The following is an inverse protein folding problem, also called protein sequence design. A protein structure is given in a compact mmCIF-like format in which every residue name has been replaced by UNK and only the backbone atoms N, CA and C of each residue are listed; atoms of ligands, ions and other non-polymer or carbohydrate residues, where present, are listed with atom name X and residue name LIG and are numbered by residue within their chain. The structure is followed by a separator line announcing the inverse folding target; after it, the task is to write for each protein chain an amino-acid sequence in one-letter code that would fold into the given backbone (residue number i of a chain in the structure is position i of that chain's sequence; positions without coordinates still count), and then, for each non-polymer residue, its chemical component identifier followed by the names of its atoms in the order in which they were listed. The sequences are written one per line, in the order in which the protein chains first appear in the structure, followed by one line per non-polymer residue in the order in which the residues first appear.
data_IF_265337379403
#
_entry.id   IF_265337379403
#
_cell.length_a   1.000
_cell.length_b   1.000
_cell.length_c   1.000
_cell.angle_alpha   90.00
_cell.angle_beta   90.00
_cell.angle_gamma   90.00
#
_symmetry.space_group_name_H-M   'P 1'
#
loop_
_entity.id
_entity.type
_entity.pdbx_description
1 polymer ?
#
# COMPACT_ATOMS: atom_id res chain seq x y z
N UNK A 1 -12.39 9.97 15.10
CA UNK A 1 -13.36 8.38 14.88
C UNK A 1 -14.35 7.82 13.98
N UNK A 2 -14.19 7.79 13.32
CA UNK A 2 -14.73 7.11 11.81
C UNK A 2 -14.24 5.59 11.42
N UNK A 3 -15.89 4.77 11.90
CA UNK A 3 -16.07 3.06 11.99
C UNK A 3 -17.17 3.19 10.80
N UNK A 4 -17.37 2.81 9.72
CA UNK A 4 -18.03 2.04 8.90
C UNK A 4 -17.41 1.72 7.32
N UNK A 5 -16.85 0.42 6.68
CA UNK A 5 -17.49 -0.05 5.85
C UNK A 5 -17.00 -1.43 5.89
N UNK A 6 -18.12 -2.27 5.86
CA UNK A 6 -18.16 -3.34 5.37
C UNK A 6 -17.92 -3.92 3.89
N UNK A 7 -17.23 -4.65 3.83
CA UNK A 7 -16.59 -4.96 2.24
C UNK A 7 -15.75 -6.14 2.25
N UNK A 8 -15.83 -7.16 3.23
CA UNK A 8 -15.52 -8.64 3.02
C UNK A 8 -15.83 -9.33 1.60
N UNK A 9 -15.04 -9.21 0.76
CA UNK A 9 -15.28 -9.33 -0.57
C UNK A 9 -15.05 -11.05 -0.28
N UNK A 10 -15.64 -11.65 -0.16
CA UNK A 10 -15.44 -13.59 -0.14
C UNK A 10 -16.03 -13.77 -1.49
N UNK A 11 -15.00 -14.10 -2.69
CA UNK A 11 -14.79 -14.51 -3.83
C UNK A 11 -14.38 -14.83 -4.43
N UNK A 12 -13.80 -16.34 -4.18
CA UNK A 12 -13.46 -17.25 -5.04
C UNK A 12 -12.33 -17.14 -5.98
N UNK A 13 -11.33 -18.17 -5.52
CA UNK A 13 -10.18 -18.62 -6.72
C UNK A 13 -9.98 -19.68 -6.24
N UNK A 14 -11.14 -20.87 -6.63
CA UNK A 14 -10.63 -21.89 -6.97
C UNK A 14 -9.51 -22.04 -8.45
N UNK A 15 -8.40 -22.66 -7.87
CA UNK A 15 -7.32 -22.98 -8.75
C UNK A 15 -6.88 -24.31 -8.07
N UNK A 16 -7.41 -25.71 -8.50
CA UNK A 16 -6.77 -26.53 -8.42
C UNK A 16 -5.28 -27.03 -9.06
N UNK A 17 -4.48 -27.49 -8.03
CA UNK A 17 -3.28 -28.18 -8.02
C UNK A 17 -3.43 -29.40 -7.36
N UNK A 18 -3.55 -30.84 -7.75
CA UNK A 18 -3.02 -31.94 -6.64
C UNK A 18 -1.61 -31.69 -6.42
N UNK A 19 -1.24 -31.59 -5.22
CA UNK A 19 0.54 -32.13 -4.82
C UNK A 19 -0.06 -33.72 -5.61
N UNK A 20 1.19 -33.96 -6.13
CA UNK A 20 1.51 -34.80 -5.91
C UNK A 20 2.23 -35.34 -4.47
N UNK A 21 1.51 -36.14 -3.77
CA UNK A 21 2.17 -36.57 -2.95
C UNK A 21 3.49 -37.76 -3.03
N UNK A 22 4.52 -37.42 -2.99
CA UNK A 22 5.95 -38.75 -3.00
C UNK A 22 5.44 -39.56 -2.13
N UNK A 23 4.39 -40.54 -3.18
CA UNK A 23 4.10 -41.87 -2.95
C UNK A 23 5.25 -42.30 -2.61
N UNK A 24 6.10 -42.24 -1.73
CA UNK A 24 7.04 -43.53 -1.94
C UNK A 24 6.85 -44.95 -2.17
N UNK A 25 7.28 -46.10 -2.47
CA UNK A 25 6.83 -46.70 -3.16
C UNK A 25 6.85 -47.59 -2.15
N UNK A 26 5.33 -47.98 -2.62
CA UNK A 26 4.49 -49.07 -0.99
C UNK A 26 5.40 -49.79 -1.43
N UNK A 27 6.46 -50.64 -0.45
CA UNK A 27 6.94 -51.88 -0.53
C UNK A 27 6.64 -52.73 -1.09
N UNK A 28 6.44 -53.42 -2.23
CA UNK A 28 5.87 -54.48 -2.96
C UNK A 28 5.82 -55.52 -2.03
N UNK A 29 4.83 -55.59 -1.10
CA UNK A 29 4.25 -57.41 -0.83
C UNK A 29 3.78 -58.00 -2.21
N UNK A 30 5.07 -58.37 -2.82
CA UNK A 30 5.04 -59.83 -3.68
C UNK A 30 5.74 -60.24 -3.23
N UNK A 31 4.48 -61.63 -2.28
CA UNK A 31 5.02 -62.41 -2.02
C UNK A 31 5.24 -63.49 -3.40
N UNK A 32 6.89 -63.94 -3.58
CA UNK A 32 6.57 -64.72 -4.10
C UNK A 32 6.07 -65.59 -5.09
N UNK A 33 5.65 -65.43 -6.47
CA UNK A 33 4.95 -66.43 -7.28
C UNK A 33 6.33 -66.27 -8.22
N UNK A 34 8.03 -66.82 -8.16
CA UNK A 34 8.79 -66.98 -9.08
C UNK A 34 9.33 -68.36 -8.30
N UNK A 35 8.64 -69.42 -9.02
CA UNK A 35 9.13 -70.28 -8.37
C UNK A 35 7.80 -72.12 -8.74
N UNK A 36 7.32 -72.23 -10.12
CA UNK A 36 6.57 -73.00 -10.43
C UNK A 36 7.87 -73.61 -11.39
N UNK A 37 8.51 -73.20 -11.91
CA UNK A 37 9.58 -73.95 -13.43
C UNK A 37 10.91 -74.35 -12.58
N UNK A 38 11.59 -73.36 -11.76
CA UNK A 38 13.03 -73.63 -11.25
C UNK A 38 13.10 -74.47 -9.80
N UNK A 39 11.77 -74.41 -9.17
CA UNK A 39 11.62 -75.36 -8.09
C UNK A 39 11.51 -76.96 -8.37
N UNK A 40 10.37 -76.94 -9.65
CA UNK A 40 10.28 -78.50 -10.27
C UNK A 40 11.77 -78.84 -11.01
N UNK A 41 12.61 -78.03 -11.53
CA UNK A 41 13.91 -78.35 -12.21
C UNK A 41 15.30 -78.78 -10.86
N UNK A 42 14.83 -77.97 -9.85
CA UNK A 42 15.81 -78.10 -8.84
C UNK A 42 15.74 -79.32 -8.16
N UNK A 43 13.91 -79.98 -7.92
CA UNK A 43 13.78 -81.16 -7.54
C UNK A 43 13.99 -81.91 -8.16
N UNK A 44 14.12 -81.91 -9.48
CA UNK A 44 14.16 -83.04 -10.46
C UNK A 44 15.87 -83.29 -10.74
N UNK A 45 16.43 -82.07 -10.05
CA UNK A 45 18.04 -82.37 -9.67
C UNK A 45 18.35 -83.28 -8.82
N UNK A 46 17.67 -82.67 -7.51
CA UNK A 46 18.06 -83.30 -6.33
C UNK A 46 17.43 -84.69 -6.13
N UNK A 47 16.35 -85.09 -6.77
CA UNK A 47 15.85 -86.44 -7.67
C UNK A 47 16.91 -87.10 -7.91
N UNK A 48 17.32 -86.58 -9.23
CA UNK A 48 18.79 -87.77 -9.99
C UNK A 48 19.95 -87.93 -8.81
N UNK A 49 20.58 -86.81 -8.24
CA UNK A 49 21.12 -86.70 -7.14
C UNK A 49 20.81 -87.92 -6.12
N UNK A 50 19.43 -87.82 -5.60
CA UNK A 50 19.02 -89.09 -4.19
C UNK A 50 19.07 -90.13 -4.93
N UNK A 51 18.67 -90.78 -6.33
CA UNK A 51 18.76 -91.63 -7.05
C UNK A 51 19.95 -92.46 -7.55
N UNK A 52 21.26 -91.04 -7.66
CA UNK A 52 22.29 -91.67 -8.13
C UNK A 52 23.12 -91.93 -6.71
N UNK A 53 22.74 -91.30 -5.31
CA UNK A 53 23.48 -91.67 -4.32
C UNK A 53 23.08 -93.43 -3.90
N UNK A 54 21.71 -93.09 -3.57
CA UNK A 54 20.97 -94.53 -2.70
C UNK A 54 21.34 -96.05 -3.78
N UNK A 55 21.80 -95.85 -5.09
CA UNK A 55 22.34 -96.34 -6.16
C UNK A 55 23.06 -97.46 -5.74
N UNK A 56 23.06 -98.78 -5.72
CA UNK A 56 24.45 -99.80 -5.59
C UNK A 56 25.66 -99.70 -5.94
N UNK A 57 26.56 -99.37 -5.30
CA UNK A 57 28.40 -99.39 -6.15
C UNK A 57 28.99 -100.50 -6.26
N UNK A 58 29.39 -100.85 -7.61
CA UNK A 58 30.14 -101.55 -7.97
C UNK A 58 31.58 -101.56 -6.96
N UNK A 59 32.30 -102.56 -6.25
CA UNK A 59 33.01 -102.49 -5.51
C UNK A 59 34.37 -102.89 -6.91
N UNK A 60 35.48 -102.21 -6.82
CA UNK A 60 36.66 -101.79 -6.99
C UNK A 60 36.49 -101.30 -8.48
N UNK A 61 35.54 -100.55 -9.08
CA UNK A 61 35.16 -99.88 -10.28
C UNK A 61 34.77 -98.43 -10.56
N UNK A 62 34.81 -98.24 -9.58
CA UNK A 62 34.09 -96.75 -9.39
C UNK A 62 32.62 -96.37 -9.81
N UNK A 63 31.97 -97.28 -10.52
CA UNK A 63 30.50 -97.58 -11.00
C UNK A 63 29.35 -97.84 -10.40
N UNK A 64 28.45 -97.16 -10.70
CA UNK A 64 27.11 -97.36 -9.59
C UNK A 64 26.58 -97.86 -10.62
N UNK A 65 25.47 -98.54 -10.17
CA UNK A 65 24.22 -99.39 -11.20
C UNK A 65 23.11 -98.52 -10.92
N UNK A 66 23.00 -97.93 -11.94
CA UNK A 66 21.54 -97.12 -11.67
C UNK A 66 20.48 -97.65 -12.41
N UNK A 67 19.05 -97.80 -12.44
CA UNK A 67 17.94 -98.12 -13.29
C UNK A 67 17.24 -96.69 -14.05
N UNK A 68 17.90 -97.09 -15.16
CA UNK A 68 17.14 -96.66 -16.07
C UNK A 68 16.12 -95.69 -16.77
N UNK A 69 15.03 -96.56 -16.07
CA UNK A 69 13.72 -95.93 -16.60
C UNK A 69 13.36 -94.82 -15.62
N UNK A 70 13.62 -94.84 -14.07
CA UNK A 70 13.54 -93.45 -13.13
C UNK A 70 14.49 -92.18 -13.51
N UNK A 71 15.41 -92.66 -14.16
CA UNK A 71 16.48 -91.70 -14.68
C UNK A 71 15.95 -90.95 -15.77
N UNK A 72 15.85 -91.50 -16.64
CA UNK A 72 15.06 -90.99 -17.90
C UNK A 72 14.03 -90.20 -18.24
N UNK A 73 13.22 -90.35 -16.67
CA UNK A 73 11.85 -89.74 -16.60
C UNK A 73 11.88 -88.32 -15.91
N UNK A 74 12.87 -88.27 -15.11
CA UNK A 74 13.85 -87.57 -14.91
C UNK A 74 14.24 -86.23 -15.72
N UNK A 75 15.20 -86.45 -16.47
CA UNK A 75 15.98 -86.18 -17.64
C UNK A 75 14.80 -85.31 -18.80
N UNK A 76 13.65 -86.06 -18.51
CA UNK A 76 12.80 -85.77 -19.39
C UNK A 76 11.75 -84.83 -18.71
N UNK A 77 12.08 -85.10 -17.69
CA UNK A 77 11.11 -83.40 -16.92
C UNK A 77 11.65 -82.50 -16.86
N UNK A 78 12.93 -82.24 -16.58
CA UNK A 78 14.11 -81.32 -16.96
C UNK A 78 14.06 -80.65 -18.52
N UNK A 79 14.32 -81.69 -19.08
CA UNK A 79 14.03 -80.95 -20.96
C UNK A 79 13.36 -80.36 -21.07
N UNK A 80 11.62 -81.32 -20.60
CA UNK A 80 10.47 -80.34 -20.37
C UNK A 80 10.11 -79.20 -20.15
N UNK A 81 11.03 -79.19 -18.79
CA UNK A 81 10.77 -77.46 -18.24
C UNK A 81 11.58 -76.51 -17.76
N UNK A 82 13.60 -77.07 -18.64
CA UNK A 82 14.37 -75.89 -18.75
C UNK A 82 14.25 -74.86 -19.62
N UNK A 83 13.37 -74.97 -20.66
CA UNK A 83 13.10 -74.06 -21.95
C UNK A 83 12.35 -72.84 -21.26
N UNK A 84 11.24 -73.33 -20.85
CA UNK A 84 10.42 -72.45 -20.33
C UNK A 84 10.63 -71.95 -19.06
N UNK A 85 11.31 -71.79 -18.09
CA UNK A 85 12.25 -71.49 -16.82
C UNK A 85 13.27 -70.71 -17.44
N UNK A 86 14.07 -70.63 -18.89
CA UNK A 86 14.56 -69.54 -19.48
C UNK A 86 13.78 -68.86 -20.40
N UNK A 87 12.45 -68.74 -20.73
CA UNK A 87 11.72 -67.79 -21.62
C UNK A 87 11.01 -67.19 -20.44
N UNK A 88 11.17 -67.60 -18.93
CA UNK A 88 10.16 -66.70 -17.93
C UNK A 88 11.64 -65.56 -17.27
N UNK A 89 12.21 -66.56 -17.16
CA UNK A 89 13.82 -65.58 -16.89
C UNK A 89 14.10 -64.35 -17.95
N UNK A 90 13.96 -64.72 -19.17
CA UNK A 90 14.56 -63.50 -19.93
C UNK A 90 12.93 -62.47 -20.50
N UNK A 91 11.96 -62.66 -19.92
CA UNK A 91 10.85 -62.19 -19.75
C UNK A 91 11.32 -61.25 -18.62
N UNK A 92 11.59 -61.76 -17.10
CA UNK A 92 11.69 -60.65 -16.16
C UNK A 92 12.36 -60.19 -16.58
N UNK A 93 13.64 -60.58 -16.79
CA UNK A 93 14.85 -59.53 -17.29
C UNK A 93 14.15 -57.98 -18.08
N UNK A 94 13.79 -58.46 -19.59
CA UNK A 94 12.87 -57.18 -19.96
C UNK A 94 11.99 -56.67 -19.40
N UNK A 95 11.21 -57.11 -18.37
CA UNK A 95 10.11 -56.57 -17.55
C UNK A 95 11.15 -55.38 -16.61
N UNK A 96 11.92 -55.75 -16.05
CA UNK A 96 12.77 -54.97 -15.40
C UNK A 96 13.34 -54.27 -16.06
N UNK A 97 14.02 -54.44 -17.54
CA UNK A 97 14.54 -53.54 -17.89
C UNK A 97 13.47 -52.28 -18.27
N UNK A 98 12.47 -52.93 -18.68
CA UNK A 98 11.36 -51.85 -19.10
C UNK A 98 10.76 -50.92 -17.57
N UNK A 99 10.95 -51.59 -16.68
CA UNK A 99 10.73 -50.64 -15.14
C UNK A 99 12.17 -49.38 -15.30
N UNK A 100 13.22 -50.14 -15.21
CA UNK A 100 14.33 -49.47 -15.10
C UNK A 100 14.14 -48.07 -16.18
N UNK A 101 13.89 -48.28 -17.05
CA UNK A 101 13.41 -47.50 -18.32
C UNK A 101 12.64 -46.22 -17.96
N UNK A 102 11.26 -46.92 -17.34
CA UNK A 102 10.57 -46.23 -16.79
C UNK A 102 10.79 -44.82 -15.79
N UNK A 103 11.73 -45.68 -14.74
CA UNK A 103 11.45 -45.16 -13.73
C UNK A 103 12.83 -43.83 -14.11
N UNK A 104 13.46 -44.27 -14.49
CA UNK A 104 14.74 -43.23 -15.69
C UNK A 104 14.11 -42.10 -15.88
N UNK A 105 12.73 -42.09 -16.86
CA UNK A 105 12.15 -41.46 -17.81
C UNK A 105 11.32 -40.70 -16.40
N UNK A 106 10.30 -41.34 -15.63
CA UNK A 106 9.59 -40.69 -14.66
C UNK A 106 11.05 -39.84 -13.67
N UNK A 107 11.69 -40.25 -13.14
CA UNK A 107 12.79 -39.31 -12.25
C UNK A 107 13.25 -37.82 -13.04
N UNK A 108 13.72 -38.05 -14.11
CA UNK A 108 13.94 -37.20 -14.99
C UNK A 108 12.86 -35.87 -15.25
N UNK A 109 11.97 -36.92 -15.74
CA UNK A 109 10.79 -35.83 -15.60
C UNK A 109 10.49 -34.98 -14.26
N UNK A 110 10.26 -35.46 -13.14
CA UNK A 110 10.61 -34.70 -11.83
C UNK A 110 11.39 -33.88 -11.83
N UNK A 111 12.76 -33.93 -12.14
CA UNK A 111 13.48 -33.27 -12.20
C UNK A 111 13.47 -31.77 -13.15
N UNK A 112 13.05 -32.42 -14.20
CA UNK A 112 12.73 -30.78 -15.15
C UNK A 112 11.83 -30.41 -14.49
N UNK A 113 10.67 -30.89 -13.83
CA UNK A 113 9.71 -30.01 -13.65
C UNK A 113 9.91 -29.15 -11.85
N UNK A 114 10.67 -29.87 -11.38
CA UNK A 114 11.33 -28.71 -10.29
C UNK A 114 12.40 -28.37 -10.51
N UNK A 115 13.37 -27.85 -11.64
CA UNK A 115 14.13 -26.62 -12.02
C UNK A 115 13.16 -25.86 -12.69
N UNK A 116 12.30 -26.36 -13.34
CA UNK A 116 11.08 -25.36 -14.10
C UNK A 116 10.48 -24.49 -12.99
N UNK A 117 9.94 -24.97 -12.12
CA UNK A 117 9.11 -24.27 -10.79
C UNK A 117 10.42 -24.05 -9.99
N UNK A 118 11.50 -23.88 -9.39
CA UNK A 118 12.49 -23.19 -8.58
C UNK A 118 12.96 -22.00 -9.90
N UNK A 119 13.14 -22.00 -11.08
CA UNK A 119 13.37 -20.85 -12.12
C UNK A 119 12.24 -20.12 -11.54
N UNK A 120 10.82 -20.32 -12.18
CA UNK A 120 9.50 -19.61 -11.78
C UNK A 120 9.65 -18.30 -10.26
N UNK A 121 9.75 -19.32 -8.85
CA UNK A 121 9.90 -18.76 -8.03
C UNK A 121 11.21 -17.96 -8.27
N UNK A 122 12.18 -17.83 -8.14
CA UNK A 122 13.44 -17.20 -8.22
C UNK A 122 12.82 -15.76 -9.05
N UNK A 123 12.28 -16.06 -10.13
CA UNK A 123 11.92 -15.22 -11.16
C UNK A 123 10.89 -13.88 -10.49
N UNK A 124 9.87 -14.69 -9.79
CA UNK A 124 9.30 -14.06 -9.19
C UNK A 124 9.25 -13.34 -7.68
N UNK A 125 10.34 -14.18 -7.19
CA UNK A 125 11.40 -13.89 -6.07
C UNK A 125 12.03 -12.54 -6.28
N UNK A 126 12.80 -12.27 -7.60
CA UNK A 126 13.58 -11.26 -8.31
C UNK A 126 12.33 -10.08 -8.32
N UNK A 127 11.08 -10.18 -8.99
CA UNK A 127 10.32 -8.99 -9.44
C UNK A 127 9.72 -8.52 -8.42
N UNK A 128 9.59 -8.89 -7.08
CA UNK A 128 8.80 -8.58 -6.03
C UNK A 128 10.28 -7.95 -4.91
N UNK A 129 11.40 -8.41 -5.52
CA UNK A 129 12.83 -7.67 -4.63
C UNK A 129 12.13 -6.38 -5.12
N UNK A 130 12.49 -6.39 -6.70
CA UNK A 130 12.57 -4.74 -7.51
C UNK A 130 11.86 -4.20 -7.44
N UNK A 131 10.35 -4.71 -7.20
CA UNK A 131 9.06 -3.73 -7.19
C UNK A 131 9.22 -3.42 -5.56
N UNK A 132 9.87 -4.15 -4.23
CA UNK A 132 10.36 -3.26 -2.87
C UNK A 132 10.66 -2.25 -3.30
N UNK A 133 12.48 -2.91 -3.67
CA UNK A 133 13.04 -1.60 -4.09
C UNK A 133 12.64 -0.11 -5.00
N UNK A 134 12.04 -0.25 -5.60
CA UNK A 134 11.17 1.08 -6.48
C UNK A 134 10.14 1.44 -5.49
N UNK A 135 9.50 1.03 -4.90
CA UNK A 135 8.32 1.41 -3.96
C UNK A 135 8.96 2.08 -2.52
N UNK A 136 10.13 1.25 -2.14
CA UNK A 136 10.76 2.06 -1.24
C UNK A 136 11.16 3.68 -1.33
N UNK A 137 11.90 3.40 -2.58
CA UNK A 137 12.86 4.47 -3.26
C UNK A 137 11.44 5.85 -3.90
N UNK A 138 10.13 5.49 -4.17
CA UNK A 138 9.30 6.40 -4.41
C UNK A 138 8.59 6.83 -3.21
N UNK A 139 8.75 6.34 -2.37
CA UNK A 139 8.42 6.26 -0.58
C UNK A 139 9.36 7.83 -0.18
N UNK A 140 10.55 7.58 0.01
CA UNK A 140 11.71 8.14 -0.01
C UNK A 140 11.22 9.61 -0.80
N UNK A 141 11.24 9.12 -1.61
CA UNK A 141 11.22 11.02 -3.13
C UNK A 141 9.70 11.25 -2.89
N UNK A 142 8.74 11.02 -2.21
CA UNK A 142 7.60 11.58 -2.06
C UNK A 142 7.34 12.23 -0.95
N UNK A 143 8.32 11.80 0.13
CA UNK A 143 8.38 12.32 1.71
C UNK A 143 9.52 13.53 1.59
N UNK A 144 10.55 13.05 0.52
CA UNK A 144 11.46 14.45 0.49
C UNK A 144 10.21 15.39 -0.21
N UNK A 145 9.86 15.35 -1.28
CA UNK A 145 9.19 16.38 -2.02
C UNK A 145 8.07 16.97 -1.19
N UNK A 146 7.27 16.19 -0.45
CA UNK A 146 6.46 16.38 1.00
C UNK A 146 7.14 17.59 1.58
N UNK A 147 8.26 17.45 2.22
CA UNK A 147 9.32 18.20 2.83
C UNK A 147 9.10 19.63 2.49
N UNK A 148 9.95 19.92 1.31
CA UNK A 148 10.13 20.72 0.38
C UNK A 148 8.92 21.28 0.62
N UNK A 149 8.21 21.11 -0.02
CA UNK A 149 6.60 21.42 -0.05
C UNK A 149 5.70 22.17 0.71
N UNK A 150 6.17 21.50 2.18
CA UNK A 150 5.77 21.62 3.51
C UNK A 150 6.77 23.52 3.65
N UNK A 151 7.86 23.31 3.98
CA UNK A 151 8.84 24.69 3.88
C UNK A 151 8.48 25.38 3.13
N UNK A 152 8.56 25.29 1.81
CA UNK A 152 7.85 26.37 0.86
C UNK A 152 6.38 26.93 1.33
N UNK A 153 5.29 26.18 1.97
CA UNK A 153 3.82 26.68 2.35
C UNK A 153 4.23 27.79 3.71
N UNK A 154 4.90 27.17 4.44
CA UNK A 154 5.86 28.08 5.75
C UNK A 154 6.31 29.11 5.51
N UNK A 155 7.07 29.13 4.58
CA UNK A 155 7.85 30.67 4.09
C UNK A 155 6.89 31.45 3.25
N UNK A 156 6.12 30.82 2.49
CA UNK A 156 4.87 31.79 2.04
C UNK A 156 4.00 32.36 2.71
N UNK A 157 3.43 31.42 3.71
CA UNK A 157 2.38 32.16 5.20
C UNK A 157 3.29 32.57 5.40
N UNK A 158 4.47 32.58 6.27
CA UNK A 158 5.00 34.12 6.93
C UNK A 158 5.19 35.09 6.31
N UNK A 159 5.78 35.37 4.91
CA UNK A 159 5.96 36.55 4.08
C UNK A 159 4.23 36.89 4.06
N UNK A 160 3.16 36.28 3.78
CA UNK A 160 2.26 36.94 3.82
C UNK A 160 1.77 37.33 5.08
N UNK A 161 2.50 36.90 6.02
CA UNK A 161 1.66 37.50 7.57
C UNK A 161 2.61 39.06 7.61
N UNK A 162 3.33 38.59 7.21
CA UNK A 162 4.74 39.84 7.18
C UNK A 162 3.99 41.03 6.47
N UNK A 163 3.39 40.55 5.47
CA UNK A 163 2.69 41.54 4.12
C UNK A 163 2.05 41.74 4.94
N UNK A 164 0.82 41.61 5.59
CA UNK A 164 -0.74 41.50 5.95
C UNK A 164 -0.40 42.54 7.24
N UNK A 165 0.41 42.35 8.04
CA UNK A 165 1.16 43.38 9.16
C UNK A 165 1.55 44.36 9.04
N UNK A 166 2.50 44.97 7.96
CA UNK A 166 2.92 46.02 7.57
C UNK A 166 1.71 46.89 6.98
N UNK A 167 0.63 45.88 6.15
CA UNK A 167 -0.32 46.95 4.87
C UNK A 167 -1.61 47.20 6.35
N UNK A 168 -1.88 46.59 7.44
CA UNK A 168 -2.65 47.10 8.88
C UNK A 168 -1.58 48.27 9.35
N UNK A 169 -0.51 48.01 9.33
CA UNK A 169 0.29 49.51 10.15
C UNK A 169 0.07 50.18 9.44
N UNK A 170 -0.30 50.72 8.18
CA UNK A 170 -0.01 51.58 7.09
C UNK A 170 -1.42 52.14 7.12
N UNK A 171 -2.68 51.34 7.40
CA UNK A 171 -4.07 51.55 6.92
C UNK A 171 -4.13 52.11 8.44
N UNK A 172 -3.78 51.39 9.46
CA UNK A 172 -3.91 52.21 10.86
C UNK A 172 -3.33 53.79 10.81
N UNK A 173 -2.05 53.85 10.29
CA UNK A 173 -1.22 55.22 10.61
C UNK A 173 -1.86 55.98 9.48
N UNK A 174 -2.35 55.80 8.34
CA UNK A 174 -3.29 56.66 7.54
C UNK A 174 -4.57 57.25 8.18
N UNK A 175 -5.05 56.14 8.98
CA UNK A 175 -6.67 56.47 9.92
C UNK A 175 -6.38 57.29 10.30
N UNK A 176 -5.15 57.25 11.53
CA UNK A 176 -5.08 58.22 12.63
C UNK A 176 -4.37 59.49 12.19
N UNK A 177 -3.61 59.90 10.87
CA UNK A 177 -3.34 61.01 10.13
C UNK A 177 -4.73 61.35 9.46
N UNK A 178 -4.87 61.09 8.77
CA UNK A 178 -6.67 61.75 8.60
C UNK A 178 -7.49 62.29 9.72
N UNK A 179 -7.86 61.37 11.04
CA UNK A 179 -8.63 61.66 11.89
C UNK A 179 -8.38 63.04 12.53
N UNK A 180 -6.81 63.40 12.43
CA UNK A 180 -5.92 64.18 13.26
C UNK A 180 -6.37 65.40 12.10
N UNK A 181 -6.51 65.06 10.66
CA UNK A 181 -6.88 66.34 9.46
C UNK A 181 -8.25 67.11 10.06
N UNK A 182 -9.11 65.76 9.98
CA UNK A 182 -10.43 65.87 10.30
C UNK A 182 -10.72 66.77 11.37
N UNK A 183 -9.90 66.30 12.83
CA UNK A 183 -10.29 67.16 13.57
C UNK A 183 -10.00 68.43 14.28
N UNK A 184 -8.36 68.61 13.53
CA UNK A 184 -7.67 69.85 12.93
C UNK A 184 -8.54 71.10 12.48
N UNK A 185 -8.96 70.27 10.94
CA UNK A 185 -10.18 71.19 10.15
C UNK A 185 -11.38 71.42 10.52
N UNK A 186 -11.63 70.81 11.69
CA UNK A 186 -13.11 70.93 12.54
C UNK A 186 -13.12 72.05 13.11
N UNK A 187 -12.11 72.50 14.32
CA UNK A 187 -11.29 72.92 14.71
C UNK A 187 -11.46 73.93 13.98
N UNK A 188 -10.66 74.44 13.26
CA UNK A 188 -10.36 75.29 12.52
C UNK A 188 -11.64 76.61 12.14
N UNK A 189 -12.86 75.31 11.53
CA UNK A 189 -14.10 75.47 10.81
C UNK A 189 -15.03 76.34 11.80
N UNK A 190 -14.85 75.62 13.46
CA UNK A 190 -15.42 76.30 14.50
C UNK A 190 -15.32 77.74 14.65
N UNK A 191 -13.55 77.58 15.19
CA UNK A 191 -13.16 79.18 15.22
C UNK A 191 -14.17 80.03 13.88
N UNK A 192 -14.04 79.80 12.60
CA UNK A 192 -14.57 80.56 11.44
C UNK A 192 -15.90 80.93 11.89
N UNK A 193 -16.29 79.90 12.25
CA UNK A 193 -18.01 80.01 12.55
C UNK A 193 -18.16 81.10 13.97
N UNK A 194 -17.59 80.80 14.97
CA UNK A 194 -17.75 81.65 16.06
C UNK A 194 -17.55 82.97 15.94
N UNK A 195 -16.13 83.41 15.21
CA UNK A 195 -15.69 84.42 14.78
C UNK A 195 -16.46 85.57 13.83
N UNK A 196 -17.38 84.57 12.83
CA UNK A 196 -18.33 84.97 12.31
C UNK A 196 -19.08 85.56 12.76
N UNK A 197 -19.90 85.00 13.93
CA UNK A 197 -20.85 85.07 14.37
C UNK A 197 -20.60 86.31 15.65
N UNK A 198 -19.70 86.52 15.88
CA UNK A 198 -18.97 87.36 17.20
C UNK A 198 -18.87 88.84 16.39
N UNK A 199 -18.58 88.74 15.10
CA UNK A 199 -18.42 90.22 13.73
C UNK A 199 -19.78 90.43 13.36
N UNK A 200 -21.28 89.75 13.17
CA UNK A 200 -22.12 90.03 13.17
C UNK A 200 -22.68 90.36 14.58
N UNK A 201 -22.82 89.79 15.57
CA UNK A 201 -23.57 90.53 16.74
C UNK A 201 -22.66 92.19 16.99
N UNK A 202 -21.60 92.30 16.86
CA UNK A 202 -20.46 93.41 16.97
C UNK A 202 -20.86 94.01 16.28
N UNK A 203 -21.38 94.13 14.98
CA UNK A 203 -22.53 95.12 14.06
C UNK A 203 -23.66 95.57 14.68
N UNK A 204 -24.18 94.44 14.88
CA UNK A 204 -25.95 94.47 15.55
C UNK A 204 -25.89 95.49 17.01
N UNK A 205 -24.90 94.93 17.83
CA UNK A 205 -24.40 96.11 19.39
C UNK A 205 -24.34 97.56 18.55
N UNK A 206 -23.45 97.89 17.12
CA UNK A 206 -22.87 99.07 16.94
C UNK A 206 -24.29 99.58 16.71
N UNK A 207 -25.19 99.15 15.72
CA UNK A 207 -26.65 99.46 15.46
C UNK A 207 -27.03 100.47 16.55
N UNK A 208 -27.72 99.02 17.50
CA UNK A 208 -28.36 99.41 18.50
C UNK A 208 -28.10 100.76 19.48
N UNK A 209 -26.76 100.57 19.62
CA UNK A 209 -26.05 101.23 20.06
C UNK A 209 -26.17 103.37 19.82
N UNK A 210 -26.01 102.61 18.45
CA UNK A 210 -26.68 104.04 17.48
C UNK A 210 -27.83 104.62 17.66
N UNK A 211 -28.81 103.58 18.03
CA UNK A 211 -30.17 104.24 17.85
C UNK A 211 -30.42 103.98 18.88
N UNK A 212 -29.83 103.92 20.11
CA UNK A 212 -30.12 104.47 21.33
C UNK A 212 -30.07 106.21 21.70
N UNK A 213 -28.43 106.25 20.97
CA UNK A 213 -28.25 107.58 21.21
C UNK A 213 -29.17 108.56 20.44
N UNK A 214 -29.26 108.08 19.37
CA UNK A 214 -30.58 109.03 18.42
C UNK A 214 -31.62 109.01 19.42
N UNK A 215 -32.24 108.06 20.23
CA UNK A 215 -33.52 108.53 20.72
C UNK A 215 -33.08 109.08 21.77
N UNK A 216 -31.99 108.75 22.62
CA UNK A 216 -31.36 109.99 24.04
C UNK A 216 -31.29 111.22 23.38
N UNK A 217 -31.33 111.41 21.92
CA UNK A 217 -30.50 112.79 21.63
C UNK A 217 -32.38 113.28 21.29
N UNK A 218 -33.24 112.48 20.73
CA UNK A 218 -34.64 113.09 20.80
C UNK A 218 -35.02 113.34 22.12
N UNK A 219 -35.11 112.10 22.83
CA UNK A 219 -36.04 112.53 24.15
C UNK A 219 -35.59 113.75 24.98
N UNK A 220 -33.68 114.20 24.66
CA UNK A 220 -33.48 115.81 25.35
C UNK A 220 -33.87 116.44 24.48
N UNK A 221 -33.99 116.46 22.98
CA UNK A 221 -34.59 117.71 22.17
C UNK A 221 -35.94 118.11 22.60
N UNK A 222 -36.69 116.90 22.45
CA UNK A 222 -38.19 117.08 23.02
C UNK A 222 -38.08 117.52 24.55
N UNK A 223 -37.31 117.08 25.18
CA UNK A 223 -37.47 117.60 27.16
C UNK A 223 -37.57 119.12 26.71
N UNK A 224 -36.38 119.42 25.86
CA UNK A 224 -36.09 121.39 25.83
C UNK A 224 -37.07 121.86 24.85
N UNK A 225 -37.80 120.90 24.43
CA UNK A 225 -39.22 121.46 23.53
C UNK A 225 -40.21 122.08 24.14
N UNK A 226 -40.43 120.84 25.46
CA UNK A 226 -41.43 121.12 26.77
C UNK A 226 -41.05 122.13 27.43
N UNK A 227 -40.11 122.08 27.76
CA UNK A 227 -39.54 123.18 28.69
C UNK A 227 -39.69 124.75 28.51
N UNK A 228 -39.15 124.42 26.64
CA UNK A 228 -39.11 126.11 26.15
C UNK A 228 -40.77 126.26 25.99
N UNK A 229 -41.90 125.61 25.81
CA UNK A 229 -42.89 125.92 25.60
C UNK A 229 -43.76 126.05 26.82
N UNK A 230 -43.14 125.63 27.92
CA UNK A 230 -43.39 125.41 29.44
C UNK A 230 -43.10 126.91 30.09
N UNK A 231 -42.10 127.30 29.80
CA UNK A 231 -41.50 128.69 29.81
C UNK A 231 -42.82 129.99 29.03
N UNK A 232 -43.04 129.63 27.91
CA UNK A 232 -43.57 130.60 26.73
C UNK A 232 -44.72 130.86 27.54
N UNK A 233 -45.77 129.35 28.10
CA UNK A 233 -46.95 130.27 28.49
C UNK A 233 -47.04 130.40 30.16
N UNK A 234 -45.76 130.69 31.06
CA UNK A 234 -45.63 131.36 31.90
C UNK A 234 -45.28 132.59 31.95
N UNK A 235 -45.70 133.46 31.02
CA UNK A 235 -45.14 134.80 30.43
C UNK A 235 -46.35 135.69 29.93
N UNK A 236 -47.27 135.13 29.78
CA UNK A 236 -48.94 135.51 29.42
C UNK A 236 -49.74 135.26 30.97
#
# INVERSE_FOLDING_TARGET
MLRQDSAGIDSQSENRQPQPEPTAPVEGDRTEQTGSGSVNIQQALNRIEEVILDSPRIPFTGRTLIDEEPLLDLLDAIRLNLPTAFQEAEEVVRQKDEIFRQAEQYGQEIVDAAEQQAANILDEMGLVRQAKVEADRMRQQVRADCEVAREQAIREIEQLQQQAQQELEQIHARALAEASTIESGADEYADKVLQNIEQQLSDMMRVIRNGRQQLQQESTYRAHQKESSSQAIRRY
#
